data_IF_436035577204
#
_entry.id   IF_436035577204
#
_cell.length_a   1.000
_cell.length_b   1.000
_cell.length_c   1.000
_cell.angle_alpha   90.00
_cell.angle_beta   90.00
_cell.angle_gamma   90.00
#
_symmetry.space_group_name_H-M   'P 1'
#
loop_
_entity.id
_entity.type
_entity.pdbx_description
1 polymer ?
#
# COMPACT_ATOMS: atom_id res chain seq x y z
N UNK A 1 -17.42 0.05 -3.09
CA UNK A 1 -18.19 1.46 -2.11
C UNK A 1 -17.00 2.22 -2.50
N UNK A 2 -16.86 2.96 -2.74
CA UNK A 2 -15.50 4.52 -2.80
C UNK A 2 -16.26 4.90 -1.14
N UNK A 3 -15.47 4.69 -0.33
CA UNK A 3 -15.20 5.16 0.94
C UNK A 3 -13.80 5.27 1.46
N UNK A 4 -13.51 6.30 2.25
CA UNK A 4 -12.09 6.10 2.95
C UNK A 4 -11.32 4.80 3.17
N UNK A 5 -11.65 3.96 3.59
CA UNK A 5 -11.40 2.53 3.75
C UNK A 5 -11.18 2.19 2.49
N UNK A 6 -11.72 1.71 1.58
CA UNK A 6 -11.55 1.42 0.34
C UNK A 6 -10.37 2.50 -0.06
N UNK A 7 -10.39 3.63 -0.09
CA UNK A 7 -9.31 4.42 -0.77
C UNK A 7 -7.51 3.98 -0.09
N UNK A 8 -7.64 3.67 1.36
CA UNK A 8 -6.32 3.61 2.17
C UNK A 8 -6.58 1.80 1.90
N UNK A 9 -6.72 1.01 1.80
CA UNK A 9 -6.69 -0.23 1.07
C UNK A 9 -5.85 -0.33 -0.17
N UNK A 10 -6.62 0.49 -1.12
CA UNK A 10 -6.09 0.75 -2.33
C UNK A 10 -4.99 1.08 -2.41
N UNK A 11 -4.10 1.65 -1.66
CA UNK A 11 -3.48 2.37 -1.27
C UNK A 11 -1.99 1.73 -0.92
N UNK A 12 -2.46 1.12 0.31
CA UNK A 12 -1.45 -0.02 0.70
C UNK A 12 -1.53 -1.34 -0.20
N UNK A 13 -2.24 -1.43 -1.33
CA UNK A 13 -2.16 -2.23 -2.20
C UNK A 13 -1.20 -2.13 -3.05
N UNK A 14 -1.69 -0.67 -4.09
CA UNK A 14 -0.52 -0.34 -4.93
C UNK A 14 1.06 -0.11 -4.28
N UNK A 15 0.99 0.30 -2.91
CA UNK A 15 2.02 0.06 -2.46
C UNK A 15 3.22 -0.86 -1.95
N UNK A 16 1.92 -2.04 -2.03
CA UNK A 16 2.56 -3.39 -2.13
C UNK A 16 2.93 -4.25 -3.09
N UNK A 17 2.25 -3.98 -4.41
CA UNK A 17 2.53 -4.50 -5.39
C UNK A 17 3.93 -4.92 -5.69
N UNK A 18 4.98 -3.96 -5.77
CA UNK A 18 6.25 -4.24 -6.25
C UNK A 18 6.49 -5.53 -5.41
N UNK A 19 6.51 -5.60 -3.80
CA UNK A 19 6.74 -7.03 -3.11
C UNK A 19 6.28 -7.98 -3.66
N UNK A 20 4.73 -7.72 -3.79
CA UNK A 20 4.03 -8.72 -4.46
C UNK A 20 4.49 -10.08 -5.18
N UNK A 21 4.93 -8.28 -6.42
CA UNK A 21 5.56 -9.43 -7.94
C UNK A 21 7.07 -9.49 -8.08
N UNK A 22 7.79 -9.46 -6.51
CA UNK A 22 9.19 -9.64 -6.38
C UNK A 22 9.89 -8.89 -6.80
N UNK A 23 9.72 -7.36 -7.11
CA UNK A 23 10.39 -6.55 -7.73
C UNK A 23 11.40 -5.71 -6.77
N UNK A 24 10.70 -5.61 -5.27
CA UNK A 24 11.16 -5.19 -3.78
C UNK A 24 10.99 -5.75 -2.61
N UNK A 25 12.00 -5.79 -1.69
CA UNK A 25 12.25 -6.29 -0.86
C UNK A 25 11.15 -6.07 0.51
N UNK A 26 10.37 -4.77 0.04
CA UNK A 26 9.39 -3.89 1.09
C UNK A 26 8.97 -2.87 0.08
N UNK A 27 8.16 -2.73 0.53
CA UNK A 27 6.53 -1.93 0.12
C UNK A 27 7.25 0.10 -0.65
N UNK A 28 8.45 0.24 0.82
CA UNK A 28 9.15 1.49 0.43
C UNK A 28 9.89 1.92 -0.40
N UNK A 29 10.75 0.51 -0.98
CA UNK A 29 11.91 0.41 -1.36
C UNK A 29 11.27 0.56 -2.91
N UNK A 30 10.87 0.72 -3.81
CA UNK A 30 10.08 0.56 -5.05
C UNK A 30 10.14 1.92 -5.19
N UNK A 31 10.99 2.73 -6.14
CA UNK A 31 11.18 4.27 -6.67
C UNK A 31 10.37 4.92 -7.59
N UNK A 32 9.06 3.82 -8.71
CA UNK A 32 8.57 4.29 -9.50
C UNK A 32 7.27 4.18 -8.96
N UNK A 33 7.27 3.78 -7.54
CA UNK A 33 5.66 4.04 -6.74
C UNK A 33 5.56 5.59 -5.82
N UNK A 34 4.79 5.91 -5.68
CA UNK A 34 3.71 6.98 -4.74
C UNK A 34 4.49 6.56 -3.08
N UNK A 35 5.05 5.81 -2.96
CA UNK A 35 5.36 5.26 -1.32
C UNK A 35 6.48 6.40 -0.85
N UNK A 36 7.07 6.91 -1.14
CA UNK A 36 8.29 8.43 -1.53
C UNK A 36 7.45 9.47 -0.80
N UNK A 37 6.45 9.80 -1.47
CA UNK A 37 5.37 11.04 -1.40
C UNK A 37 5.00 10.86 -0.21
N UNK A 38 3.72 9.49 -0.32
CA UNK A 38 3.02 8.81 0.80
C UNK A 38 4.23 9.13 2.05
N UNK A 39 5.33 9.05 2.58
CA UNK A 39 5.93 8.98 3.81
C UNK A 39 6.43 10.15 4.04
N UNK A 40 6.64 10.90 3.15
CA UNK A 40 7.03 12.59 2.81
C UNK A 40 5.64 13.81 3.45
N UNK A 41 4.59 12.61 3.22
CA UNK A 41 2.79 13.37 3.67
C UNK A 41 2.55 13.57 4.90
N UNK A 42 3.08 12.26 6.04
CA UNK A 42 3.36 12.03 7.06
C UNK A 42 3.74 11.60 7.87
N UNK A 43 4.02 11.43 9.17
CA UNK A 43 4.46 10.50 10.17
C UNK A 43 4.66 9.10 9.81
N UNK A 44 6.12 8.01 10.02
CA UNK A 44 6.11 7.14 10.01
C UNK A 44 4.64 6.26 11.44
N UNK A 45 4.59 6.95 12.38
CA UNK A 45 3.54 6.36 13.14
C UNK A 45 2.18 6.30 12.17
N UNK A 46 2.04 7.28 12.05
CA UNK A 46 0.45 7.45 10.88
C UNK A 46 0.63 6.41 9.86
N UNK A 47 1.50 6.68 8.77
CA UNK A 47 1.25 5.49 8.53
C UNK A 47 1.38 4.15 8.63
N UNK A 48 2.22 3.77 9.32
CA UNK A 48 2.45 2.47 10.29
C UNK A 48 0.58 2.09 11.07
N UNK A 49 -0.15 3.31 11.21
CA UNK A 49 -1.67 3.24 11.77
C UNK A 49 -2.24 2.70 10.76
N UNK A 50 -1.82 3.33 8.91
CA UNK A 50 -2.93 3.04 8.21
C UNK A 50 -2.85 1.36 7.53
N UNK A 51 -1.62 1.27 7.97
CA UNK A 51 -1.02 -0.03 7.15
C UNK A 51 -1.85 -1.10 8.22
N UNK A 52 -2.24 -0.60 9.57
CA UNK A 52 -2.70 -1.75 10.28
C UNK A 52 -4.20 -1.80 10.12
N UNK A 53 -4.82 -0.57 10.25
CA UNK A 53 -6.13 -0.29 10.26
C UNK A 53 -7.06 -0.63 8.13
N UNK A 54 -5.74 -0.89 7.47
CA UNK A 54 -6.49 -1.46 6.30
C UNK A 54 -5.27 -2.17 5.81
N UNK A 55 -5.66 -3.65 6.13
CA UNK A 55 -5.03 -4.43 5.64
C UNK A 55 -5.64 -5.49 4.11
N UNK A 56 -4.69 -6.24 3.73
CA UNK A 56 -4.83 -6.21 2.10
C UNK A 56 -4.78 -7.90 1.75
N UNK A 57 -5.16 -8.79 2.74
CA UNK A 57 -5.03 -10.02 2.68
C UNK A 57 -6.33 -10.73 1.65
N UNK A 58 -7.12 -9.83 1.39
CA UNK A 58 -8.01 -10.49 0.27
C UNK A 58 -8.11 -9.42 -0.53
N UNK A 59 -7.63 -8.31 -0.39
CA UNK A 59 -7.71 -7.25 -1.28
C UNK A 59 -7.50 -7.41 -2.54
N UNK A 60 -7.90 -7.61 -4.14
CA UNK A 60 -7.39 -7.52 -5.16
C UNK A 60 -7.18 -9.14 -5.74
N UNK A 61 -7.84 -9.82 -4.85
CA UNK A 61 -7.88 -11.08 -5.05
C UNK A 61 -8.56 -11.25 -6.30
N UNK A 62 -7.50 -12.17 -7.71
CA UNK A 62 -8.32 -12.25 -9.11
C UNK A 62 -8.19 -10.87 -9.77
N UNK A 63 -7.22 -10.14 -9.38
CA UNK A 63 -6.81 -8.70 -9.95
C UNK A 63 -5.60 -9.39 -11.01
N UNK A 64 -4.95 -10.08 -10.44
CA UNK A 64 -3.66 -10.41 -11.80
C UNK A 64 -3.39 -11.59 -11.79
N UNK A 65 -4.73 -12.62 -11.70
CA UNK A 65 -4.61 -13.68 -12.46
C UNK A 65 -4.95 -13.61 -13.79
#
# INVERSE_FOLDING_TARGET
MKNSAHLWASINYVHHNPVKHGYAGKWDEWPWSSAPDFLEGMTREEAAGIWKAYPIDRYGKGWDD
#
